data_IF_761197568355
#
_entry.id   IF_761197568355
#
_cell.length_a   1.000
_cell.length_b   1.000
_cell.length_c   1.000
_cell.angle_alpha   90.00
_cell.angle_beta   90.00
_cell.angle_gamma   90.00
#
_symmetry.space_group_name_H-M   'P 1'
#
loop_
_entity.id
_entity.type
_entity.pdbx_description
1 polymer ?
#
# COMPACT_ATOMS: atom_id res chain seq x y z
N UNK A 1 9.01 -11.03 10.74
CA UNK A 1 7.19 -10.22 10.15
C UNK A 1 6.75 -11.71 9.65
N UNK A 2 5.33 -10.66 9.38
CA UNK A 2 4.28 -11.64 9.36
C UNK A 2 3.67 -10.89 8.64
N UNK A 3 2.93 -12.25 7.39
CA UNK A 3 2.52 -11.76 5.34
C UNK A 3 1.20 -11.56 5.88
N UNK A 4 0.93 -10.30 4.80
CA UNK A 4 -0.08 -10.04 4.28
C UNK A 4 -0.62 -9.98 3.05
N UNK A 5 -1.42 -10.17 2.15
CA UNK A 5 -2.05 -9.56 1.16
C UNK A 5 -3.14 -8.40 0.77
N UNK A 6 -2.98 -7.60 0.02
CA UNK A 6 -3.69 -6.80 -0.32
C UNK A 6 -4.60 -7.01 -1.36
N UNK A 7 -6.08 -6.86 -0.82
CA UNK A 7 -6.90 -7.45 -1.68
C UNK A 7 -7.44 -7.03 -3.11
N UNK A 8 -7.00 -5.83 -3.65
CA UNK A 8 -6.95 -5.45 -4.69
C UNK A 8 -6.67 -6.32 -6.10
N UNK A 9 -5.70 -7.02 -6.35
CA UNK A 9 -6.05 -8.19 -7.14
C UNK A 9 -7.82 -9.16 -7.20
N UNK A 10 -8.21 -9.12 -6.23
CA UNK A 10 -9.76 -9.80 -6.47
C UNK A 10 -10.81 -8.61 -6.52
N UNK A 11 -10.06 -7.84 -8.16
CA UNK A 11 -11.63 -7.29 -8.99
C UNK A 11 -10.45 -5.65 -9.78
N UNK A 12 -9.30 -5.57 -9.03
CA UNK A 12 -8.41 -4.57 -9.80
C UNK A 12 -9.15 -3.21 -9.17
N UNK A 13 -8.44 -2.09 -9.27
CA UNK A 13 -9.20 -0.68 -9.73
C UNK A 13 -9.88 -0.48 -10.95
N UNK A 14 -10.72 0.46 -10.76
CA UNK A 14 -11.24 0.92 -12.76
C UNK A 14 -10.09 1.61 -13.30
N UNK A 15 -9.23 1.20 -13.93
CA UNK A 15 -8.34 2.03 -14.79
C UNK A 15 -7.19 0.98 -15.12
N UNK A 16 -5.81 1.39 -15.49
CA UNK A 16 -4.88 0.78 -16.14
C UNK A 16 -4.22 -0.42 -14.84
N UNK A 17 -3.63 -1.60 -15.13
CA UNK A 17 -3.08 -2.37 -14.28
C UNK A 17 -1.98 -1.56 -13.55
N UNK A 18 -0.91 -0.98 -14.14
CA UNK A 18 -0.16 0.17 -13.26
C UNK A 18 -0.92 1.14 -12.85
N UNK A 19 -2.13 1.14 -12.07
CA UNK A 19 -2.73 1.79 -11.01
C UNK A 19 -2.87 3.00 -11.18
N UNK A 20 -3.84 3.55 -12.01
CA UNK A 20 -4.72 4.52 -11.97
C UNK A 20 -5.92 4.62 -11.36
N UNK A 21 -6.23 5.59 -10.68
CA UNK A 21 -7.26 5.59 -9.34
C UNK A 21 -7.98 6.60 -10.36
N UNK A 22 -9.46 6.73 -10.01
CA UNK A 22 -10.03 7.32 -10.67
C UNK A 22 -10.41 8.19 -9.57
N UNK A 23 -10.07 9.93 -10.20
CA UNK A 23 -10.66 10.99 -9.38
C UNK A 23 -11.80 11.39 -9.40
N UNK A 24 -12.92 10.65 -10.23
CA UNK A 24 -14.33 10.46 -9.69
C UNK A 24 -15.01 9.92 -8.97
N UNK A 25 -14.36 8.68 -7.96
CA UNK A 25 -14.63 7.86 -6.62
C UNK A 25 -14.08 8.87 -5.56
N UNK A 26 -14.45 8.93 -4.68
CA UNK A 26 -14.22 9.55 -3.25
C UNK A 26 -13.51 8.70 -2.47
N UNK A 27 -13.37 7.10 -2.85
CA UNK A 27 -12.64 6.05 -2.58
C UNK A 27 -12.22 5.14 -3.39
N UNK A 28 -10.92 4.71 -3.10
CA UNK A 28 -10.70 3.68 -3.37
C UNK A 28 -11.04 2.56 -3.00
N UNK A 29 -11.51 1.99 -4.42
CA UNK A 29 -11.69 0.28 -3.95
C UNK A 29 -11.74 -0.83 -4.85
N UNK A 30 -11.62 -1.58 -4.79
CA UNK A 30 -11.63 -3.36 -5.23
C UNK A 30 -13.05 -3.42 -5.63
N UNK A 31 -12.91 -4.06 -7.15
CA UNK A 31 -14.16 -3.98 -7.55
C UNK A 31 -14.94 -5.46 -7.13
N UNK A 32 -13.81 -6.67 -6.67
CA UNK A 32 -13.99 -8.08 -6.78
C UNK A 32 -15.33 -8.39 -5.20
N UNK A 33 -15.30 -9.16 -4.92
CA UNK A 33 -16.42 -9.62 -4.09
C UNK A 33 -15.00 -9.80 -2.99
N UNK A 34 -15.20 -8.88 -1.52
CA UNK A 34 -14.75 -9.09 -0.83
C UNK A 34 -14.28 -9.92 0.73
N UNK A 35 -15.31 -10.83 0.37
CA UNK A 35 -16.08 -12.45 0.83
C UNK A 35 -15.18 -13.00 0.58
N UNK A 36 -14.85 -13.07 -1.01
CA UNK A 36 -13.92 -14.00 -1.76
C UNK A 36 -12.81 -13.71 -1.32
N UNK A 37 -12.14 -12.74 -1.30
CA UNK A 37 -10.71 -12.06 -1.11
C UNK A 37 -10.09 -12.62 0.20
N UNK A 38 -11.22 -12.38 0.97
CA UNK A 38 -10.50 -12.38 2.39
C UNK A 38 -10.18 -14.39 2.41
N UNK A 39 -11.24 -14.83 2.30
CA UNK A 39 -11.22 -16.31 2.59
C UNK A 39 -10.01 -16.92 1.57
N UNK A 40 -9.70 -16.79 0.01
CA UNK A 40 -8.69 -16.87 -0.26
C UNK A 40 -7.36 -16.59 -0.11
N UNK A 41 -7.08 -14.98 0.46
CA UNK A 41 -6.02 -14.69 1.27
C UNK A 41 -5.84 -15.60 2.38
N UNK A 42 -6.61 -15.89 3.01
CA UNK A 42 -6.43 -16.89 4.22
C UNK A 42 -6.36 -18.40 4.11
N UNK A 43 -6.91 -18.82 2.88
CA UNK A 43 -6.67 -19.85 2.36
C UNK A 43 -4.81 -20.34 2.20
N UNK A 44 -4.61 -18.97 1.34
CA UNK A 44 -3.43 -18.94 0.53
C UNK A 44 -2.09 -19.43 1.67
N UNK A 45 -2.77 -19.18 3.31
CA UNK A 45 -1.81 -18.93 4.51
C UNK A 45 -0.96 -17.82 4.91
N UNK A 46 -1.87 -16.33 4.61
CA UNK A 46 -1.91 -15.18 4.72
C UNK A 46 -2.82 -15.26 6.03
N UNK A 47 -1.62 -14.29 7.23
CA UNK A 47 -2.42 -14.12 8.59
C UNK A 47 -2.94 -12.42 8.36
N UNK A 48 -2.93 -11.61 7.50
CA UNK A 48 -3.56 -10.29 7.67
C UNK A 48 -3.66 -9.79 6.06
N UNK A 49 -4.69 -9.15 5.83
CA UNK A 49 -5.26 -8.22 4.80
C UNK A 49 -5.16 -7.33 4.62
N UNK A 50 -4.76 -6.33 3.70
CA UNK A 50 -5.09 -5.20 3.82
C UNK A 50 -6.58 -4.88 2.43
N UNK A 51 -7.10 -4.16 3.06
CA UNK A 51 -7.96 -3.07 2.14
C UNK A 51 -8.14 -1.84 2.03
N UNK A 52 -9.15 -1.42 0.27
CA UNK A 52 -8.94 0.02 0.34
C UNK A 52 -10.30 0.52 1.33
N UNK A 53 -10.30 1.95 1.42
CA UNK A 53 -10.94 2.47 2.33
C UNK A 53 -12.40 2.46 1.75
N UNK A 54 -12.43 2.59 0.74
CA UNK A 54 -14.08 1.84 0.09
C UNK A 54 -14.62 0.93 0.03
N UNK A 55 -13.81 -0.07 0.19
CA UNK A 55 -13.83 -1.58 0.53
C UNK A 55 -14.31 -1.64 2.28
N UNK A 56 -13.42 -0.43 2.99
CA UNK A 56 -14.25 -0.69 4.53
C UNK A 56 -15.12 0.07 4.56
N UNK A 57 -15.24 0.85 3.94
CA UNK A 57 -16.70 2.03 4.21
C UNK A 57 -17.54 1.05 4.11
N UNK A 58 -17.89 0.20 2.75
CA UNK A 58 -19.21 -0.62 2.55
C UNK A 58 -20.04 -1.35 4.11
N UNK A 59 -18.62 -1.53 4.83
CA UNK A 59 -19.10 -1.83 6.03
C UNK A 59 -19.23 -1.50 7.62
N UNK A 60 -19.54 0.20 6.88
CA UNK A 60 -19.81 1.01 8.16
C UNK A 60 -20.99 1.00 8.81
N UNK A 61 -21.93 0.64 7.84
CA UNK A 61 -23.56 0.47 8.87
C UNK A 61 -23.56 -1.25 9.26
N UNK A 62 -22.63 -1.91 9.36
CA UNK A 62 -22.63 -3.20 9.41
C UNK A 62 -21.57 -3.54 9.90
N UNK A 63 -21.00 -3.44 11.22
CA UNK A 63 -19.50 -3.66 11.40
C UNK A 63 -19.72 -5.04 11.80
N UNK A 64 -20.50 -5.64 12.15
CA UNK A 64 -20.31 -7.20 12.61
C UNK A 64 -19.86 -8.06 11.47
N UNK A 65 -20.57 -7.64 10.08
CA UNK A 65 -20.69 -8.24 9.18
C UNK A 65 -18.87 -8.56 8.98
N UNK A 66 -17.99 -7.49 8.69
CA UNK A 66 -16.71 -7.71 8.61
C UNK A 66 -16.02 -8.14 10.05
N UNK A 67 -16.34 -8.09 11.02
CA UNK A 67 -15.49 -8.72 11.93
C UNK A 67 -15.87 -9.87 12.01
N UNK A 68 -17.05 -10.76 11.68
CA UNK A 68 -17.29 -12.07 11.59
C UNK A 68 -17.00 -12.84 10.54
N UNK A 69 -16.80 -11.84 8.98
CA UNK A 69 -16.29 -12.44 7.97
C UNK A 69 -14.59 -12.87 8.55
N UNK A 70 -13.67 -11.93 9.37
CA UNK A 70 -12.34 -12.14 9.33
C UNK A 70 -12.18 -12.86 10.48
N UNK A 71 -12.61 -12.56 11.28
CA UNK A 71 -12.92 -13.54 12.56
C UNK A 71 -12.81 -15.35 11.79
N UNK A 72 -13.87 -15.15 11.23
CA UNK A 72 -14.07 -16.75 10.70
C UNK A 72 -13.06 -17.15 9.92
N UNK A 73 -12.16 -16.13 8.86
CA UNK A 73 -11.64 -16.78 8.03
C UNK A 73 -9.95 -16.42 8.85
N UNK A 74 -10.00 -16.35 9.94
CA UNK A 74 -8.82 -16.48 11.47
C UNK A 74 -7.61 -15.45 10.43
N UNK A 75 -7.88 -14.57 9.76
CA UNK A 75 -6.95 -13.57 9.25
C UNK A 75 -7.44 -11.67 9.76
N UNK A 76 -6.32 -11.01 10.16
CA UNK A 76 -6.42 -9.84 10.88
C UNK A 76 -6.61 -8.61 9.30
N UNK A 77 -7.16 -7.45 9.96
CA UNK A 77 -7.36 -6.07 8.93
C UNK A 77 -5.97 -5.18 9.72
N UNK A 78 -5.03 -5.46 8.55
CA UNK A 78 -3.46 -4.84 8.96
C UNK A 78 -3.19 -3.34 8.73
N UNK A 79 -4.14 -3.25 7.78
CA UNK A 79 -3.69 -1.99 7.14
C UNK A 79 -5.49 -1.16 6.40
N UNK A 80 -4.79 -0.43 6.04
CA UNK A 80 -6.51 0.60 5.07
C UNK A 80 -5.42 1.18 4.10
N UNK A 81 -5.88 1.28 2.88
CA UNK A 81 -4.83 2.13 1.72
C UNK A 81 -6.38 3.15 1.56
N UNK A 82 -5.53 4.67 1.50
CA UNK A 82 -6.04 5.30 1.15
C UNK A 82 -5.54 6.38 0.46
N UNK A 83 -6.13 7.39 -0.12
CA UNK A 83 -5.07 8.62 -0.85
C UNK A 83 -6.21 9.94 -1.41
N UNK A 84 -5.34 10.83 -1.94
CA UNK A 84 -6.22 12.10 -2.56
C UNK A 84 -5.13 12.82 -3.59
N UNK A 85 -5.92 13.88 -4.09
CA UNK A 85 -4.75 14.67 -4.67
C UNK A 85 -3.60 15.26 -4.02
N UNK A 86 -4.50 15.96 -2.79
CA UNK A 86 -3.40 16.64 -1.63
C UNK A 86 -3.12 17.88 -2.12
N UNK A 87 -2.74 18.63 -3.76
CA UNK A 87 -1.99 19.90 -4.08
C UNK A 87 -3.56 21.17 -4.27
N UNK A 88 -4.41 20.33 -4.04
CA UNK A 88 -5.68 21.88 -4.42
C UNK A 88 -6.24 22.00 -2.95
N UNK A 89 -6.20 23.02 -3.25
CA UNK A 89 -6.34 24.02 -1.98
C UNK A 89 -8.07 23.80 -1.83
N UNK A 90 -8.85 24.12 -2.76
CA UNK A 90 -10.51 24.00 -2.73
C UNK A 90 -10.81 22.70 -2.66
N UNK A 91 -10.10 21.55 -2.60
CA UNK A 91 -10.47 19.95 -2.72
C UNK A 91 -10.15 19.64 -1.39
N UNK A 92 -8.99 19.80 -1.04
CA UNK A 92 -8.18 19.32 0.61
C UNK A 92 -9.04 19.16 1.68
N UNK A 93 -10.09 20.12 1.98
CA UNK A 93 -10.84 20.00 2.98
C UNK A 93 -11.33 18.68 3.31
N UNK A 94 -12.38 18.34 1.79
CA UNK A 94 -13.23 17.32 1.72
C UNK A 94 -12.09 15.90 1.56
N UNK A 95 -11.12 16.19 1.06
CA UNK A 95 -9.96 15.34 0.87
C UNK A 95 -10.05 14.43 2.26
N UNK A 96 -9.31 15.06 3.15
CA UNK A 96 -9.19 15.52 4.26
C UNK A 96 -10.45 14.88 5.40
N UNK A 97 -11.28 15.24 5.09
CA UNK A 97 -12.47 14.60 6.02
C UNK A 97 -12.83 12.94 5.56
N UNK A 98 -12.65 12.75 4.61
CA UNK A 98 -12.88 11.48 3.66
C UNK A 98 -11.64 10.72 4.20
N UNK A 99 -10.84 11.26 4.67
CA UNK A 99 -9.27 10.43 5.17
C UNK A 99 -9.52 10.37 6.14
N UNK A 100 -10.07 11.39 7.32
CA UNK A 100 -10.59 10.66 8.48
C UNK A 100 -11.38 9.72 9.12
N UNK A 101 -12.22 9.55 7.79
CA UNK A 101 -13.24 9.02 8.08
C UNK A 101 -12.67 7.53 8.20
N UNK A 102 -11.84 7.29 6.97
CA UNK A 102 -11.16 6.01 6.95
C UNK A 102 -10.44 5.59 7.84
N UNK A 103 -9.43 6.09 8.49
CA UNK A 103 -8.94 6.09 9.85
C UNK A 103 -9.74 5.67 11.24
N UNK A 104 -10.98 6.44 11.28
CA UNK A 104 -11.86 5.90 12.48
C UNK A 104 -12.26 4.38 11.93
N UNK A 105 -12.62 3.91 11.02
CA UNK A 105 -13.37 2.94 10.17
C UNK A 105 -11.63 1.67 10.42
N UNK A 106 -10.35 2.01 10.28
CA UNK A 106 -9.92 1.05 10.22
C UNK A 106 -9.30 1.07 11.57
N UNK A 107 -9.53 1.74 12.16
CA UNK A 107 -9.64 1.81 13.51
C UNK A 107 -10.15 0.67 14.47
N UNK A 108 -11.90 0.98 14.03
CA UNK A 108 -12.68 0.57 14.03
C UNK A 108 -12.64 -0.97 13.97
N UNK A 109 -12.11 -1.58 13.06
CA UNK A 109 -11.80 -2.92 12.72
C UNK A 109 -10.45 -3.05 13.32
N UNK A 110 -9.59 -2.78 13.78
CA UNK A 110 -8.53 -3.56 14.60
C UNK A 110 -6.93 -3.01 13.41
N UNK A 111 -7.36 -2.26 12.50
CA UNK A 111 -6.02 -2.02 11.49
C UNK A 111 -5.00 -1.13 12.72
N UNK A 112 -3.77 -1.56 11.78
CA UNK A 112 -2.72 -0.29 12.46
C UNK A 112 -2.04 0.63 12.32
N UNK A 113 -2.35 0.45 10.65
CA UNK A 113 -1.58 1.12 9.80
C UNK A 113 -2.34 2.03 8.91
N UNK A 114 -2.50 3.33 8.13
CA UNK A 114 -3.25 4.16 7.60
C UNK A 114 -2.03 3.93 5.90
N UNK A 115 -2.04 3.21 5.31
CA UNK A 115 -0.98 3.55 4.07
C UNK A 115 -1.94 4.76 3.12
N UNK A 116 -1.16 5.43 2.25
CA UNK A 116 -1.58 6.69 1.65
C UNK A 116 -0.95 7.21 0.65
N UNK A 117 -1.60 6.67 -0.54
CA UNK A 117 -0.77 6.97 -1.64
C UNK A 117 -1.46 8.07 -2.25
N UNK A 118 -1.13 8.78 -3.37
CA UNK A 118 -1.66 10.35 -4.38
C UNK A 118 -0.68 11.18 -4.22
N UNK A 119 -1.27 12.47 -4.56
CA UNK A 119 -0.01 13.42 -4.75
C UNK A 119 -0.51 14.02 -6.20
N UNK A 120 -1.55 14.68 -6.70
CA UNK A 120 -1.57 14.85 -8.09
C UNK A 120 -0.78 15.27 -9.14
N UNK A 121 -0.43 15.05 -10.50
CA UNK A 121 0.35 15.72 -11.71
C UNK A 121 -0.33 16.78 -12.00
N UNK A 122 -0.44 18.19 -11.97
CA UNK A 122 -0.84 19.04 -13.05
C UNK A 122 -0.54 18.87 -14.33
N UNK A 123 -1.88 19.17 -15.31
CA UNK A 123 -1.39 19.55 -16.41
C UNK A 123 -0.59 20.48 -16.95
N UNK A 124 -0.28 21.32 -16.14
CA UNK A 124 0.76 22.05 -16.72
C UNK A 124 2.08 22.00 -15.94
N UNK A 125 2.64 20.60 -15.38
CA UNK A 125 3.86 20.08 -14.65
C UNK A 125 3.27 20.25 -13.35
N UNK A 126 4.47 19.63 -13.02
CA UNK A 126 4.84 19.54 -11.09
C UNK A 126 5.89 21.42 -11.05
N UNK A 127 5.25 21.89 -9.57
CA UNK A 127 5.58 22.94 -9.44
C UNK A 127 6.31 22.68 -7.66
N UNK A 128 7.61 23.20 -7.56
CA UNK A 128 8.20 23.13 -6.16
C UNK A 128 7.08 23.32 -5.62
N UNK A 129 6.23 24.16 -5.03
CA UNK A 129 5.32 24.61 -4.16
C UNK A 129 4.58 23.29 -3.77
N UNK A 130 4.09 22.17 -5.21
CA UNK A 130 3.19 21.33 -4.90
C UNK A 130 4.09 20.47 -3.42
N UNK A 131 5.52 20.12 -3.83
CA UNK A 131 5.69 19.19 -2.72
C UNK A 131 5.57 19.75 -1.62
N UNK A 132 5.50 21.66 -1.18
CA UNK A 132 5.17 21.49 0.03
C UNK A 132 3.71 21.51 0.37
N UNK A 133 3.12 21.48 -0.61
CA UNK A 133 1.59 21.48 -0.43
C UNK A 133 1.10 20.07 -0.20
N UNK A 134 1.78 18.95 -0.48
CA UNK A 134 1.50 17.68 -0.44
C UNK A 134 2.11 17.38 1.22
N UNK A 135 3.33 17.90 1.50
CA UNK A 135 4.14 17.59 2.45
C UNK A 135 2.92 18.08 3.60
N UNK A 136 2.59 19.06 3.35
CA UNK A 136 1.71 19.75 4.61
C UNK A 136 0.74 18.80 4.56
N UNK A 137 -0.20 18.59 3.90
CA UNK A 137 -1.29 17.49 4.24
C UNK A 137 -1.20 16.30 4.36
N UNK A 138 0.13 15.56 3.71
CA UNK A 138 0.81 14.10 4.55
C UNK A 138 0.61 14.41 6.01
N UNK A 139 1.45 15.92 6.46
CA UNK A 139 1.29 15.97 7.98
C UNK A 139 0.08 15.84 8.86
N UNK A 140 -1.13 16.28 8.39
CA UNK A 140 -2.30 16.85 8.88
C UNK A 140 -2.82 15.14 8.64
N UNK A 141 -2.79 14.39 7.49
CA UNK A 141 -2.74 13.13 7.65
C UNK A 141 -1.72 12.16 8.68
N UNK A 142 -1.01 12.36 8.83
CA UNK A 142 -0.31 11.75 9.70
C UNK A 142 -0.86 12.26 11.37
N UNK A 143 -1.30 13.24 11.55
CA UNK A 143 -1.53 13.99 12.79
C UNK A 143 -3.30 12.95 12.67
N UNK A 144 -4.17 13.02 11.76
CA UNK A 144 -5.20 12.14 11.54
C UNK A 144 -5.34 10.58 12.24
N UNK A 145 -4.43 9.88 11.51
CA UNK A 145 -3.91 8.40 12.06
C UNK A 145 -3.39 8.62 13.08
N UNK A 146 -2.80 9.38 13.99
CA UNK A 146 -2.44 9.08 15.49
C UNK A 146 -2.86 9.38 16.52
N UNK A 147 -4.40 10.07 15.96
CA UNK A 147 -5.58 10.86 16.62
C UNK A 147 -6.56 9.66 16.84
N UNK A 148 -6.28 8.57 15.81
CA UNK A 148 -7.31 7.52 15.67
C UNK A 148 -5.94 5.65 16.41
N UNK A 149 -5.11 6.24 16.59
CA UNK A 149 -4.24 4.98 16.83
C UNK A 149 -3.50 4.12 16.29
N UNK A 150 -3.09 5.00 14.76
CA UNK A 150 -2.84 4.38 13.78
C UNK A 150 -1.07 4.74 13.34
N UNK A 151 -0.43 4.43 12.77
CA UNK A 151 0.29 4.90 12.17
C UNK A 151 0.49 5.27 10.56
N UNK A 152 0.79 6.16 9.81
CA UNK A 152 0.43 5.81 8.23
C UNK A 152 2.21 6.47 7.42
N UNK A 153 1.88 5.68 6.25
CA UNK A 153 3.16 5.42 5.52
C UNK A 153 2.78 5.73 3.83
N UNK A 154 3.23 6.40 3.39
CA UNK A 154 3.40 7.31 2.38
C UNK A 154 3.88 6.50 1.24
N UNK A 155 3.09 6.04 0.62
CA UNK A 155 3.26 4.94 -0.71
C UNK A 155 3.33 5.51 -2.08
N UNK A 156 4.68 5.75 -2.42
CA UNK A 156 4.91 6.58 -3.58
C UNK A 156 4.41 5.26 -5.08
N UNK A 157 4.22 6.22 -5.99
CA UNK A 157 2.95 4.95 -7.01
C UNK A 157 3.02 5.72 -8.21
N UNK A 158 3.83 5.33 -9.09
CA UNK A 158 3.42 5.49 -10.85
C UNK A 158 2.00 6.32 -11.23
N UNK A 159 2.52 7.24 -11.70
CA UNK A 159 1.47 8.47 -11.92
C UNK A 159 0.88 9.23 -10.90
N UNK A 160 1.64 9.30 -9.91
CA UNK A 160 1.83 10.49 -8.97
C UNK A 160 2.46 11.44 -9.13
N UNK A 161 2.66 12.88 -8.15
CA UNK A 161 3.79 13.48 -8.26
C UNK A 161 4.96 12.90 -7.67
N UNK A 162 5.22 12.05 -7.12
CA UNK A 162 6.06 11.09 -6.41
C UNK A 162 6.71 9.42 -7.22
N UNK A 163 7.60 9.74 -7.74
CA UNK A 163 7.58 8.16 -8.32
C UNK A 163 9.39 8.00 -8.08
N UNK A 164 9.80 9.11 -9.49
CA UNK A 164 11.53 8.84 -9.16
C UNK A 164 12.47 8.91 -7.28
N UNK A 165 13.50 8.38 -7.53
CA UNK A 165 14.04 8.38 -6.21
C UNK A 165 14.33 10.06 -5.30
N UNK A 166 14.51 11.08 -6.73
CA UNK A 166 14.50 12.25 -6.70
C UNK A 166 13.39 12.83 -6.13
N UNK A 167 12.02 12.84 -6.39
CA UNK A 167 11.05 13.38 -5.95
C UNK A 167 10.45 12.47 -5.02
N UNK A 168 11.09 11.14 -4.43
CA UNK A 168 10.78 10.96 -3.29
C UNK A 168 11.29 11.82 -2.16
N UNK A 169 12.88 12.13 -2.37
CA UNK A 169 13.67 12.86 -1.38
C UNK A 169 13.16 14.56 -1.07
N UNK A 170 12.85 15.00 -2.36
CA UNK A 170 12.06 16.14 -2.04
C UNK A 170 10.97 16.13 -1.52
N UNK A 171 9.74 15.03 -1.33
CA UNK A 171 8.82 14.95 -0.61
C UNK A 171 9.20 15.04 1.28
N UNK A 172 9.88 13.51 1.19
CA UNK A 172 10.12 13.28 2.37
C UNK A 172 11.39 14.16 3.42
N UNK A 173 12.22 15.29 2.95
CA UNK A 173 12.55 16.35 3.47
C UNK A 173 11.37 17.24 3.66
N UNK A 174 9.87 17.20 3.30
CA UNK A 174 9.10 18.27 3.53
C UNK A 174 7.78 18.10 4.47
N UNK A 175 7.85 16.56 4.94
CA UNK A 175 6.66 15.85 5.85
C UNK A 175 7.55 15.14 6.66
N UNK A 176 6.61 15.03 7.83
CA UNK A 176 7.18 13.60 9.01
C UNK A 176 6.52 12.73 8.38
N UNK A 177 5.60 12.33 7.60
CA UNK A 177 4.46 10.69 7.15
C UNK A 177 5.96 9.77 7.27
N UNK A 178 5.68 8.71 8.09
CA UNK A 178 6.65 7.43 7.28
C UNK A 178 6.46 7.37 6.28
N UNK A 179 7.42 6.04 6.18
CA UNK A 179 7.61 5.67 4.48
C UNK A 179 6.55 4.33 4.55
N UNK A 180 5.95 3.98 3.27
CA UNK A 180 5.52 2.73 2.68
C UNK A 180 6.32 2.14 1.41
N UNK A 181 7.14 1.57 1.45
CA UNK A 181 8.10 1.26 0.10
C UNK A 181 7.23 0.20 -0.39
N UNK A 182 6.74 0.41 -1.78
CA UNK A 182 6.19 -0.18 -2.73
C UNK A 182 7.84 -0.83 -4.06
N UNK A 183 7.62 -2.15 -3.87
CA UNK A 183 8.62 -2.37 -4.47
C UNK A 183 8.95 -1.85 -5.88
N UNK A 184 8.27 -2.52 -6.62
CA UNK A 184 7.51 -2.56 -7.73
C UNK A 184 7.15 -1.21 -8.25
N UNK A 185 6.99 -0.25 -7.83
CA UNK A 185 6.50 1.21 -8.11
C UNK A 185 7.82 1.63 -7.92
N UNK A 186 8.70 2.06 -6.66
CA UNK A 186 10.28 2.47 -6.70
C UNK A 186 10.83 1.74 -7.98
N UNK A 187 10.86 0.67 -8.20
CA UNK A 187 11.54 0.30 -9.68
C UNK A 187 11.82 0.95 -10.28
N UNK A 188 9.91 0.93 -11.31
CA UNK A 188 9.25 1.50 -12.48
C UNK A 188 9.97 2.92 -12.33
N UNK A 189 9.80 3.74 -11.05
CA UNK A 189 10.09 4.85 -10.91
C UNK A 189 11.72 5.17 -11.27
N UNK A 190 12.46 4.52 -11.82
CA UNK A 190 13.71 4.35 -11.52
C UNK A 190 14.89 4.15 -10.52
N UNK A 191 14.16 3.91 -9.14
CA UNK A 191 14.83 3.52 -8.12
C UNK A 191 15.59 2.24 -7.98
N UNK A 192 16.39 1.82 -7.24
CA UNK A 192 16.91 0.46 -5.93
C UNK A 192 15.73 0.31 -5.01
N UNK A 193 14.80 -0.41 -4.56
CA UNK A 193 14.08 -0.51 -3.48
C UNK A 193 14.52 -0.97 -2.26
N UNK A 194 15.79 -1.53 -2.66
CA UNK A 194 16.94 -2.12 -1.06
C UNK A 194 17.12 -0.75 -0.76
N UNK A 195 18.35 -0.13 -1.82
CA UNK A 195 18.72 1.03 -1.49
C UNK A 195 17.54 2.34 -0.74
N UNK A 196 16.66 2.50 -1.17
CA UNK A 196 15.51 3.21 -0.59
C UNK A 196 15.58 2.84 0.40
N UNK A 197 14.95 1.73 0.64
CA UNK A 197 14.62 1.39 2.05
C UNK A 197 15.76 1.93 2.81
N UNK A 198 17.10 1.32 3.05
CA UNK A 198 18.11 1.53 3.30
C UNK A 198 18.17 3.21 3.66
N UNK A 199 18.17 3.81 2.93
CA UNK A 199 18.12 5.66 2.75
C UNK A 199 16.70 6.04 3.97
N UNK A 200 15.86 5.88 4.20
CA UNK A 200 14.95 5.93 5.07
C UNK A 200 14.70 5.11 6.07
N UNK A 201 15.61 4.31 6.93
CA UNK A 201 15.36 3.21 7.93
C UNK A 201 14.42 3.91 8.44
N UNK A 202 14.77 4.95 9.41
CA UNK A 202 13.81 5.05 10.79
C UNK A 202 12.23 5.68 10.35
N UNK A 203 11.90 5.48 8.54
CA UNK A 203 10.70 5.97 8.68
C UNK A 203 9.80 4.99 8.18
N UNK A 204 10.78 3.49 8.01
CA UNK A 204 9.60 2.35 7.45
C UNK A 204 7.92 2.13 8.07
N UNK A 205 7.05 2.61 7.85
CA UNK A 205 6.15 2.24 8.71
C UNK A 205 4.97 1.09 8.57
N UNK A 206 5.91 0.82 6.91
CA UNK A 206 4.87 -0.62 6.33
C UNK A 206 5.57 -0.82 4.92
N UNK A 207 5.38 -1.74 4.36
CA UNK A 207 6.26 -2.36 3.41
C UNK A 207 5.16 -3.15 2.17
N UNK A 208 5.09 -2.48 1.19
CA UNK A 208 4.39 -3.08 -0.32
C UNK A 208 5.74 -4.11 -0.76
N UNK A 209 5.25 -5.54 -0.92
CA UNK A 209 6.05 -6.28 -1.56
C UNK A 209 5.23 -6.71 -3.04
N UNK A 210 5.93 -6.43 -4.10
CA UNK A 210 5.38 -6.00 -5.82
C UNK A 210 6.53 -6.52 -6.72
N UNK A 211 6.41 -7.53 -7.30
CA UNK A 211 7.46 -8.26 -8.34
C UNK A 211 7.20 -7.30 -9.79
N UNK A 212 7.92 -7.42 -10.67
CA UNK A 212 7.71 -6.59 -12.04
C UNK A 212 8.37 -7.30 -12.99
N UNK A 213 7.83 -7.33 -14.18
CA UNK A 213 9.06 -6.70 -15.76
C UNK A 213 8.97 -5.43 -16.13
N UNK A 214 10.00 -5.25 -16.33
CA UNK A 214 10.28 -3.42 -16.99
C UNK A 214 10.04 -3.02 -18.24
N UNK A 215 9.87 -4.12 -19.03
CA UNK A 215 10.02 -3.55 -20.14
C UNK A 215 8.80 -4.61 -21.54
N UNK A 216 7.34 -4.64 -21.97
CA UNK A 216 6.71 -3.38 -21.28
C UNK A 216 6.91 -3.44 -19.89
N UNK A 217 6.36 -2.65 -18.90
CA UNK A 217 5.96 -2.65 -17.36
C UNK A 217 4.86 -3.34 -17.20
N UNK A 218 4.99 -4.40 -16.53
CA UNK A 218 4.04 -5.08 -15.75
C UNK A 218 4.63 -5.83 -14.56
N UNK A 219 3.13 -5.55 -13.59
CA UNK A 219 3.45 -5.92 -12.11
C UNK A 219 3.34 -7.42 -12.11
N UNK A 220 3.76 -8.60 -11.68
CA UNK A 220 3.69 -9.56 -11.31
C UNK A 220 3.62 -10.21 -10.19
N UNK A 221 3.63 -11.30 -10.23
CA UNK A 221 3.82 -12.61 -8.46
C UNK A 221 4.72 -12.01 -8.44
N UNK A 222 5.04 -12.49 -6.72
CA UNK A 222 6.74 -12.26 -6.12
C UNK A 222 7.23 -13.67 -6.51
N UNK A 223 8.36 -13.87 -7.11
CA UNK A 223 9.59 -14.34 -7.98
C UNK A 223 9.03 -14.98 -9.02
N UNK A 224 8.27 -14.01 -10.04
CA UNK A 224 8.10 -14.11 -11.38
C UNK A 224 8.80 -12.74 -12.26
N UNK A 225 9.10 -11.60 -11.44
CA UNK A 225 9.75 -10.83 -12.01
C UNK A 225 11.51 -10.67 -12.00
N UNK A 226 11.74 -9.24 -11.63
CA UNK A 226 13.49 -9.37 -11.81
C UNK A 226 14.00 -8.78 -10.29
N UNK A 227 13.26 -8.52 -9.55
CA UNK A 227 13.40 -7.99 -8.23
C UNK A 227 14.13 -8.22 -7.11
N UNK A 228 15.14 -8.48 -6.55
CA UNK A 228 16.14 -9.75 -5.54
C UNK A 228 15.50 -9.05 -4.22
N UNK A 229 14.37 -9.77 -4.21
CA UNK A 229 13.69 -9.73 -2.74
C UNK A 229 14.93 -10.54 -1.85
N UNK A 230 15.70 -11.02 -1.93
CA UNK A 230 16.63 -11.21 -0.71
C UNK A 230 17.83 -9.71 -0.65
N UNK A 231 17.97 -9.39 -1.46
CA UNK A 231 18.67 -7.67 -0.86
C UNK A 231 17.80 -6.73 -0.28
N UNK A 232 16.46 -6.74 -0.91
CA UNK A 232 14.98 -6.10 -0.73
C UNK A 232 14.61 -6.82 0.66
N UNK A 233 14.82 -7.99 1.33
CA UNK A 233 14.61 -8.40 2.36
C UNK A 233 15.50 -8.27 3.97
N UNK A 234 16.58 -8.06 3.38
CA UNK A 234 17.97 -7.35 4.16
C UNK A 234 17.87 -6.36 4.58
N UNK A 235 17.81 -5.28 3.79
CA UNK A 235 17.60 -4.01 3.53
C UNK A 235 16.23 -3.97 4.82
N UNK A 236 14.95 -4.57 4.74
CA UNK A 236 14.00 -4.15 5.50
C UNK A 236 14.65 -4.40 7.10
N UNK A 237 15.34 -5.95 7.13
CA UNK A 237 15.91 -5.95 8.45
C UNK A 237 16.81 -5.12 8.97
N UNK A 238 17.49 -4.52 8.11
CA UNK A 238 18.51 -3.88 8.38
C UNK A 238 17.98 -2.18 9.13
N UNK A 239 16.42 -2.13 8.52
CA UNK A 239 16.30 -0.90 8.57
C UNK A 239 15.32 -1.20 10.23
N UNK A 240 15.53 -2.47 10.76
CA UNK A 240 14.69 -2.80 12.13
C UNK A 240 13.08 -3.10 12.10
N UNK A 241 12.77 -2.98 10.90
CA UNK A 241 11.72 -3.30 10.47
C UNK A 241 11.22 -4.87 10.87
N UNK A 242 10.27 -5.15 12.05
CA UNK A 242 9.62 -6.08 12.35
C UNK A 242 8.33 -6.40 12.64
N UNK A 243 7.63 -5.78 11.63
CA UNK A 243 6.33 -5.60 11.41
C UNK A 243 5.63 -6.61 10.18
N UNK A 244 4.25 -6.11 9.73
CA UNK A 244 3.79 -6.77 8.31
C UNK A 244 4.63 -6.54 7.16
N UNK A 245 4.67 -7.55 6.33
CA UNK A 245 4.84 -7.15 4.84
C UNK A 245 3.99 -8.22 3.93
N UNK A 246 3.44 -6.73 3.06
CA UNK A 246 2.01 -7.10 2.14
C UNK A 246 2.41 -7.26 0.99
N UNK A 247 1.89 -8.69 0.69
CA UNK A 247 2.21 -8.64 -0.97
C UNK A 247 0.88 -8.04 -1.75
N UNK A 248 1.29 -7.06 -2.39
CA UNK A 248 0.53 -6.33 -3.75
C UNK A 248 0.65 -7.01 -4.96
N UNK A 249 -0.92 -6.92 -5.61
CA UNK A 249 -0.67 -7.14 -7.14
C UNK A 249 -1.77 -6.54 -7.69
N UNK A 250 -1.40 -5.32 -8.68
CA UNK A 250 -2.60 -4.72 -8.72
C UNK A 250 -3.96 -5.46 -9.45
N UNK A 251 -3.37 -5.68 -10.91
CA UNK A 251 -4.34 -6.87 -11.47
C UNK A 251 -3.38 -8.00 -12.28
N UNK A 252 -4.19 -9.00 -11.87
CA UNK A 252 -3.82 -10.47 -12.81
C UNK A 252 -5.08 -11.18 -13.73
N UNK A 253 -4.36 -11.42 -15.31
CA UNK A 253 -5.48 -12.20 -15.70
C UNK A 253 -5.84 -13.21 -15.44
N UNK A 254 -5.23 -14.06 -14.92
CA UNK A 254 -5.84 -15.47 -14.58
C UNK A 254 -7.06 -15.42 -13.07
N UNK A 255 -7.02 -16.01 -11.97
CA UNK A 255 -7.09 -16.60 -10.96
C UNK A 255 -6.38 -16.02 -9.23
N UNK A 256 -7.09 -14.80 -9.22
CA UNK A 256 -6.21 -14.00 -7.90
C UNK A 256 -5.49 -14.94 -6.92
N UNK A 257 -6.36 -16.04 -6.69
CA UNK A 257 -5.60 -16.85 -5.92
C UNK A 257 -4.27 -17.51 -5.71
N UNK A 258 -3.94 -18.07 -7.06
CA UNK A 258 -3.13 -18.30 -8.26
C UNK A 258 -1.94 -17.63 -7.56
N UNK A 259 -2.34 -16.14 -8.12
CA UNK A 259 -1.00 -15.25 -7.96
C UNK A 259 -0.73 -15.04 -6.31
N UNK A 260 -1.47 -15.21 -5.58
CA UNK A 260 -1.49 -14.83 -3.85
C UNK A 260 -0.97 -16.44 -3.57
N UNK A 261 -0.42 -17.83 -3.70
CA UNK A 261 -0.04 -18.63 -3.80
C UNK A 261 1.40 -18.65 -4.20
N UNK A 262 1.45 -18.49 -5.87
CA UNK A 262 2.72 -18.10 -5.97
C UNK A 262 3.55 -17.12 -4.89
N UNK A 263 3.11 -16.25 -4.97
CA UNK A 263 3.86 -15.22 -4.24
C UNK A 263 4.41 -15.43 -2.75
N UNK A 264 3.12 -16.52 -2.04
CA UNK A 264 3.40 -16.99 -0.63
C UNK A 264 4.43 -18.09 -0.78
N UNK A 265 4.59 -19.19 -1.70
CA UNK A 265 5.87 -20.35 -1.60
C UNK A 265 6.59 -19.14 -2.08
N UNK A 266 6.88 -18.41 -2.04
CA UNK A 266 7.77 -17.48 -2.76
C UNK A 266 8.84 -17.10 -1.67
N UNK A 267 8.02 -16.60 -1.18
CA UNK A 267 8.70 -15.68 0.23
C UNK A 267 8.39 -16.93 1.58
N UNK A 268 7.86 -17.91 0.95
CA UNK A 268 8.04 -19.00 2.46
C UNK A 268 9.53 -19.47 2.12
N UNK A 269 9.81 -19.80 1.03
CA UNK A 269 11.07 -20.43 0.58
C UNK A 269 12.27 -19.08 0.64
N UNK A 270 12.27 -17.71 0.42
CA UNK A 270 13.18 -17.27 0.87
C UNK A 270 13.46 -16.96 2.47
N UNK A 271 12.00 -16.78 3.45
CA UNK A 271 12.34 -16.80 5.09
C UNK A 271 13.16 -17.99 4.88
N UNK A 272 12.72 -19.01 5.04
CA UNK A 272 12.94 -20.17 5.38
C UNK A 272 14.73 -20.54 5.17
N UNK A 273 14.96 -20.37 4.21
CA UNK A 273 16.47 -20.07 3.37
C UNK A 273 17.35 -19.08 4.74
N UNK A 274 17.02 -18.08 4.74
CA UNK A 274 17.60 -17.18 5.74
C UNK A 274 17.29 -17.23 6.92
N UNK A 275 16.62 -18.06 7.87
CA UNK A 275 16.64 -18.27 8.91
C UNK A 275 17.38 -19.48 9.54
N UNK A 276 18.49 -20.04 8.00
CA UNK A 276 19.41 -20.92 8.36
C UNK A 276 20.54 -20.83 8.46
N UNK A 277 20.82 -19.47 8.17
CA UNK A 277 22.52 -18.54 7.84
C UNK A 277 22.46 -17.54 9.23
#
# INVERSE_FOLDING_TARGET
MRLGYHSITWGGVVGDATGVTSVKDLYYRANGAMDQAVRDIAGCGYAGIEMFDGNVASYADRPDDLRELLGTAGIELVSVYTGANFIYADALRDELYRIERAAELAATFGAQRLVVGGGARRAAGVEPEDYNRLGEALDRVTAIAESNGLSAGYHPHLTTIVESPDELDRLMSRTRIGFCPDTAHLAAGGGDPAALIRRYPDRITHVHLKDLRPDPVEFLPLGAGVLDFADILRAVREARYDSWLIVELDAYAGDPREAAETSKAYLDKLLDTEGQA
#
